data_IF_918208225788
#
_entry.id   IF_918208225788
#
_cell.length_a   1.000
_cell.length_b   1.000
_cell.length_c   1.000
_cell.angle_alpha   90.00
_cell.angle_beta   90.00
_cell.angle_gamma   90.00
#
_symmetry.space_group_name_H-M   'P 1'
#
loop_
_entity.id
_entity.type
_entity.pdbx_description
1 polymer ?
#
# COMPACT_ATOMS: atom_id res chain seq x y z
N UNK A 1 -3.88 -33.90 24.35
CA UNK A 1 -4.14 -32.31 23.35
C UNK A 1 -5.50 -32.41 23.31
N UNK A 2 -6.56 -31.05 23.77
CA UNK A 2 -7.67 -30.92 24.27
C UNK A 2 -8.04 -31.07 22.33
N UNK A 3 -9.41 -32.13 22.05
CA UNK A 3 -9.20 -32.21 20.61
C UNK A 3 -10.29 -30.66 20.00
N UNK A 4 -10.46 -29.56 20.79
CA UNK A 4 -11.44 -28.73 20.19
C UNK A 4 -10.74 -27.59 19.78
N UNK A 5 -11.82 -27.12 18.51
CA UNK A 5 -11.14 -26.08 17.79
C UNK A 5 -10.52 -24.79 18.47
N UNK A 6 -9.28 -24.76 18.13
CA UNK A 6 -8.41 -23.39 18.38
C UNK A 6 -9.13 -22.08 17.58
N UNK A 7 -9.41 -20.67 18.14
CA UNK A 7 -9.29 -19.44 17.44
C UNK A 7 -8.58 -18.43 17.85
N UNK A 8 -8.11 -17.82 17.73
CA UNK A 8 -7.45 -16.35 17.50
C UNK A 8 -8.72 -15.24 17.58
N UNK A 9 -8.36 -14.46 18.68
CA UNK A 9 -9.80 -13.27 18.59
C UNK A 9 -9.53 -12.29 18.65
N UNK A 10 -9.64 -11.50 16.98
CA UNK A 10 -9.55 -9.84 16.39
C UNK A 10 -10.85 -9.64 16.94
N UNK A 11 -10.08 -8.22 16.79
CA UNK A 11 -11.34 -7.01 17.09
C UNK A 11 -10.92 -6.28 16.07
N UNK A 12 -11.90 -5.50 15.21
CA UNK A 12 -12.14 -4.28 13.79
C UNK A 12 -13.15 -3.27 13.69
N UNK A 13 -12.98 -2.40 13.65
CA UNK A 13 -14.26 -1.70 13.40
C UNK A 13 -14.09 -1.12 11.65
N UNK A 14 -13.57 -1.98 11.01
CA UNK A 14 -13.25 -2.07 9.68
C UNK A 14 -13.58 -3.10 8.93
N UNK A 15 -14.37 -3.55 8.71
CA UNK A 15 -15.16 -5.08 8.71
C UNK A 15 -14.48 -5.02 6.81
N UNK A 16 -14.78 -4.07 6.35
CA UNK A 16 -13.87 -4.03 4.73
C UNK A 16 -12.48 -4.73 4.50
N UNK A 17 -11.82 -4.38 5.58
CA UNK A 17 -10.29 -4.66 5.50
C UNK A 17 -10.30 -6.48 5.86
N UNK A 18 -11.08 -6.97 6.45
CA UNK A 18 -10.98 -8.30 6.46
C UNK A 18 -10.83 -9.83 5.27
N UNK A 19 -11.43 -8.88 4.03
CA UNK A 19 -10.98 -9.77 3.02
C UNK A 19 -9.10 -9.79 2.43
N UNK A 20 -8.88 -8.65 3.26
CA UNK A 20 -7.35 -8.51 2.78
C UNK A 20 -6.33 -8.65 3.99
N UNK A 21 -6.93 -9.32 5.14
CA UNK A 21 -5.97 -10.16 6.07
C UNK A 21 -5.27 -10.91 5.94
N UNK A 22 -4.01 -10.81 5.81
CA UNK A 22 -2.47 -11.55 5.70
C UNK A 22 -1.39 -11.77 6.79
N UNK A 23 -2.01 -11.32 7.75
CA UNK A 23 -1.09 -12.00 9.07
C UNK A 23 -2.07 -11.22 10.33
N UNK A 24 -1.48 -11.74 11.37
CA UNK A 24 -2.17 -10.88 12.73
C UNK A 24 -0.80 -10.41 13.74
N UNK A 25 -1.32 -9.43 14.21
CA UNK A 25 -0.26 -8.99 15.16
C UNK A 25 -0.34 -9.17 17.16
N UNK A 26 0.57 -9.22 17.80
CA UNK A 26 0.37 -9.18 19.04
C UNK A 26 1.70 -8.84 19.46
N UNK A 27 1.38 -7.89 20.68
CA UNK A 27 2.36 -7.44 21.50
C UNK A 27 3.40 -8.46 21.43
N UNK A 28 4.81 -8.45 21.30
CA UNK A 28 5.71 -8.98 21.97
C UNK A 28 5.71 -10.02 23.49
N UNK A 29 5.54 -8.49 24.14
CA UNK A 29 5.95 -8.69 26.06
C UNK A 29 4.39 -8.66 26.32
N UNK A 30 3.77 -8.73 25.81
CA UNK A 30 2.08 -8.64 26.60
C UNK A 30 2.16 -10.34 26.70
N UNK A 31 1.35 -10.29 27.92
CA UNK A 31 0.58 -11.97 27.82
C UNK A 31 -0.73 -12.36 27.63
N UNK A 32 -0.58 -13.55 26.58
CA UNK A 32 -1.79 -13.89 25.95
C UNK A 32 -1.90 -15.15 27.10
N UNK A 33 -3.50 -15.27 26.95
CA UNK A 33 -3.96 -16.54 27.67
C UNK A 33 -4.90 -17.21 26.29
N UNK A 34 -4.63 -19.06 26.75
CA UNK A 34 -5.58 -19.86 26.18
C UNK A 34 -6.91 -19.78 27.24
N UNK A 35 -7.82 -19.46 26.12
CA UNK A 35 -9.20 -19.70 26.99
C UNK A 35 -10.30 -20.99 26.71
N UNK A 36 -10.42 -21.89 27.64
CA UNK A 36 -11.85 -22.97 27.67
C UNK A 36 -12.99 -21.95 27.67
N UNK A 37 -13.36 -22.12 26.54
CA UNK A 37 -15.00 -21.45 26.75
C UNK A 37 -16.36 -22.63 26.90
N UNK A 38 -15.44 -24.12 26.52
CA UNK A 38 -16.86 -25.26 26.80
C UNK A 38 -16.47 -25.51 25.18
N UNK A 39 -16.87 -24.64 24.19
CA UNK A 39 -17.04 -25.38 22.81
C UNK A 39 -15.67 -25.22 22.10
N UNK A 40 -14.73 -24.19 22.47
CA UNK A 40 -13.97 -23.96 21.39
C UNK A 40 -12.54 -22.94 22.78
N UNK A 41 -11.89 -23.56 22.12
CA UNK A 41 -10.03 -22.63 22.73
C UNK A 41 -9.84 -21.22 21.90
N UNK A 42 -9.83 -20.19 22.75
CA UNK A 42 -9.75 -18.70 22.19
C UNK A 42 -8.09 -18.53 22.72
N UNK A 43 -7.81 -17.75 21.84
CA UNK A 43 -6.40 -16.80 22.45
C UNK A 43 -6.55 -15.37 22.29
N UNK A 44 -6.56 -14.78 23.23
CA UNK A 44 -6.42 -13.37 23.51
C UNK A 44 -5.64 -12.44 24.55
N UNK A 45 -5.65 -11.60 24.60
CA UNK A 45 -4.54 -10.87 25.84
C UNK A 45 -5.41 -10.96 26.98
N UNK A 46 -4.41 -11.55 28.05
CA UNK A 46 -4.48 -12.46 29.35
C UNK A 46 -5.67 -10.69 30.29
N UNK A 47 -4.89 -9.85 29.85
CA UNK A 47 -5.96 -8.83 30.87
C UNK A 47 -7.07 -8.30 30.12
N UNK A 48 -7.43 -8.86 28.81
CA UNK A 48 -9.29 -8.39 27.99
C UNK A 48 -9.72 -10.17 28.15
N UNK A 49 -9.47 -10.96 28.92
CA UNK A 49 -10.23 -11.72 29.00
C UNK A 49 -11.53 -11.63 29.36
N UNK A 50 -11.55 -11.42 31.02
CA UNK A 50 -12.75 -11.18 31.43
C UNK A 50 -13.53 -9.71 31.18
N UNK A 51 -13.32 -9.17 30.83
CA UNK A 51 -14.23 -8.44 29.81
C UNK A 51 -14.45 -8.40 28.25
N UNK A 52 -13.80 -9.08 27.34
CA UNK A 52 -14.18 -10.20 26.22
C UNK A 52 -15.13 -11.14 26.13
N UNK A 53 -15.04 -11.80 27.29
CA UNK A 53 -16.03 -13.11 27.77
C UNK A 53 -17.28 -12.21 28.09
N UNK A 54 -17.36 -11.35 29.02
CA UNK A 54 -18.41 -11.02 29.27
C UNK A 54 -19.54 -9.94 28.44
N UNK A 55 -17.90 -9.30 27.07
CA UNK A 55 -18.96 -8.82 25.83
C UNK A 55 -19.52 -9.63 24.85
N UNK A 56 -19.15 -10.76 25.04
CA UNK A 56 -19.34 -11.83 24.00
C UNK A 56 -20.73 -12.87 24.87
N UNK A 57 -20.81 -12.74 26.11
CA UNK A 57 -21.78 -13.28 26.60
C UNK A 57 -21.34 -14.95 27.00
N UNK A 58 -19.81 -15.37 26.65
CA UNK A 58 -19.73 -16.65 26.81
C UNK A 58 -18.64 -16.21 28.51
N UNK A 59 -19.08 -17.62 29.19
CA UNK A 59 -18.08 -17.76 30.26
C UNK A 59 -16.76 -18.64 29.80
N UNK A 60 -15.39 -19.08 30.89
CA UNK A 60 -14.34 -19.17 30.15
C UNK A 60 -13.31 -19.85 31.48
N UNK A 61 -12.21 -20.57 31.23
CA UNK A 61 -11.21 -20.39 31.81
C UNK A 61 -10.02 -20.66 31.50
N UNK A 62 -9.07 -19.59 31.90
CA UNK A 62 -7.76 -19.58 31.66
C UNK A 62 -7.02 -21.28 31.84
N UNK A 63 -6.87 -21.97 30.85
CA UNK A 63 -5.87 -22.75 30.50
C UNK A 63 -4.40 -23.05 30.53
N UNK A 64 -4.11 -21.94 29.67
CA UNK A 64 -2.93 -21.64 29.92
C UNK A 64 -2.40 -20.14 29.79
N UNK A 65 -0.82 -19.57 29.75
CA UNK A 65 -0.50 -18.28 29.28
C UNK A 65 0.79 -18.71 28.84
N UNK A 66 1.16 -17.92 28.02
CA UNK A 66 2.47 -17.39 27.33
C UNK A 66 2.99 -15.78 27.15
N UNK A 67 3.63 -15.29 26.47
CA UNK A 67 4.06 -14.03 25.72
C UNK A 67 4.35 -14.58 24.76
N UNK A 68 3.59 -13.17 24.33
CA UNK A 68 3.20 -12.76 22.72
C UNK A 68 4.59 -13.64 21.64
N UNK A 69 5.73 -13.10 22.18
CA UNK A 69 6.78 -13.32 21.51
C UNK A 69 7.07 -14.92 21.64
N UNK A 70 5.86 -16.01 21.63
CA UNK A 70 6.09 -17.12 22.11
C UNK A 70 5.01 -17.67 20.99
N UNK A 71 4.13 -17.11 20.13
CA UNK A 71 2.94 -17.12 19.32
C UNK A 71 3.56 -17.29 17.99
N UNK A 72 5.13 -16.18 17.97
CA UNK A 72 5.42 -15.69 16.64
C UNK A 72 5.45 -17.00 15.99
N UNK A 73 4.85 -16.72 14.49
CA UNK A 73 4.56 -17.62 13.23
C UNK A 73 3.52 -18.59 13.29
N UNK A 74 3.27 -18.98 15.02
CA UNK A 74 1.67 -20.12 14.63
C UNK A 74 0.62 -19.06 13.57
N UNK A 75 0.26 -19.98 12.79
CA UNK A 75 -0.47 -19.44 11.92
C UNK A 75 -2.21 -20.04 11.90
N UNK A 76 -3.23 -19.49 11.52
CA UNK A 76 -4.85 -19.45 11.74
C UNK A 76 -4.89 -19.21 10.33
N UNK A 77 -6.24 -19.73 9.85
CA UNK A 77 -7.26 -20.21 8.82
C UNK A 77 -7.64 -18.44 8.86
N UNK A 78 -8.14 -18.01 7.42
CA UNK A 78 -8.60 -16.63 7.39
C UNK A 78 -9.97 -17.48 7.82
N UNK A 79 -10.67 -16.12 8.72
CA UNK A 79 -12.28 -16.21 9.35
C UNK A 79 -13.23 -16.61 8.50
N UNK A 80 -12.82 -16.65 6.28
CA UNK A 80 -13.92 -16.52 5.65
C UNK A 80 -13.10 -17.88 5.24
N UNK A 81 -12.17 -18.92 5.21
CA UNK A 81 -11.64 -20.01 4.73
C UNK A 81 -12.87 -20.94 4.65
N UNK A 82 -14.09 -21.06 5.38
CA UNK A 82 -14.91 -22.20 5.30
C UNK A 82 -15.87 -21.98 4.11
N UNK A 83 -15.72 -20.24 3.76
CA UNK A 83 -16.86 -20.14 2.64
C UNK A 83 -16.50 -19.80 1.34
N UNK A 84 -15.18 -20.16 0.76
CA UNK A 84 -14.36 -20.06 -0.38
C UNK A 84 -13.34 -19.86 -0.64
N UNK A 85 -12.98 -21.17 -1.64
CA UNK A 85 -11.80 -21.56 -1.79
C UNK A 85 -10.21 -20.07 -2.01
N UNK A 86 -10.35 -19.20 -2.31
CA UNK A 86 -9.60 -18.02 -2.52
C UNK A 86 -9.39 -17.47 -0.89
N UNK A 87 -10.32 -17.87 0.00
CA UNK A 87 -9.99 -17.53 1.87
C UNK A 87 -9.26 -18.48 2.19
N UNK A 88 -8.70 -19.98 1.67
CA UNK A 88 -8.41 -20.64 2.46
C UNK A 88 -6.53 -20.27 2.16
N UNK A 89 -6.20 -19.84 2.83
CA UNK A 89 -4.95 -19.26 3.74
C UNK A 89 -4.91 -19.01 4.73
N UNK A 90 -3.49 -19.20 4.88
CA UNK A 90 -3.14 -18.75 6.41
C UNK A 90 -2.53 -17.35 6.53
N UNK A 91 -2.89 -16.87 8.12
CA UNK A 91 -2.48 -15.65 9.13
C UNK A 91 -1.48 -15.74 9.63
N UNK A 92 -0.32 -16.12 9.72
CA UNK A 92 0.88 -16.20 10.48
C UNK A 92 0.62 -15.02 11.66
N UNK A 93 1.07 -15.32 12.72
CA UNK A 93 1.00 -14.30 14.41
C UNK A 93 2.54 -13.59 13.57
N UNK A 94 2.55 -11.96 13.70
CA UNK A 94 3.89 -11.30 13.30
C UNK A 94 3.97 -10.72 15.26
N UNK A 95 4.96 -10.72 16.01
CA UNK A 95 4.96 -9.67 16.96
C UNK A 95 5.21 -8.03 16.75
N UNK A 96 4.52 -7.32 16.97
CA UNK A 96 4.17 -6.11 16.80
C UNK A 96 4.14 -4.92 17.95
N UNK A 97 4.96 -4.47 18.80
CA UNK A 97 4.79 -3.18 19.67
C UNK A 97 4.05 -1.77 19.91
N UNK A 98 3.25 -1.95 18.11
CA UNK A 98 2.10 -0.69 18.33
C UNK A 98 0.84 -1.48 18.95
N UNK A 99 0.38 -2.95 18.84
CA UNK A 99 -0.50 -3.33 20.03
C UNK A 99 -0.67 -3.06 21.66
N UNK A 100 -1.89 -2.52 21.77
CA UNK A 100 -1.91 -1.98 22.90
C UNK A 100 -2.88 -2.98 23.72
N UNK A 101 -3.49 -2.50 24.74
CA UNK A 101 -4.50 -3.38 25.27
C UNK A 101 -5.33 -1.90 25.79
N UNK A 102 -5.61 -1.01 25.52
CA UNK A 102 -6.51 -0.04 25.39
C UNK A 102 -8.10 -0.48 24.98
N UNK A 103 -7.88 -0.84 23.50
CA UNK A 103 -8.84 -1.44 22.94
C UNK A 103 -9.12 -2.47 22.55
N UNK A 104 -10.19 -3.18 22.22
CA UNK A 104 -9.88 -4.91 21.13
C UNK A 104 -9.89 -6.23 22.08
N UNK A 105 -8.99 -6.93 21.48
CA UNK A 105 -8.50 -8.35 22.41
C UNK A 105 -7.43 -8.34 22.78
N UNK A 106 -6.58 -7.36 22.34
CA UNK A 106 -5.10 -7.29 22.29
C UNK A 106 -4.63 -8.23 20.83
N UNK A 107 -5.43 -8.67 20.08
CA UNK A 107 -4.29 -9.06 18.64
C UNK A 107 -5.33 -8.39 17.52
N UNK A 108 -4.88 -7.77 16.92
CA UNK A 108 -4.53 -7.19 15.48
C UNK A 108 -4.83 -8.15 14.55
N UNK A 109 -6.04 -7.59 13.74
CA UNK A 109 -5.69 -8.57 12.05
C UNK A 109 -4.79 -7.44 11.26
N UNK A 110 -4.29 -7.74 10.68
CA UNK A 110 -3.48 -7.34 10.06
C UNK A 110 -3.53 -7.36 8.45
N UNK A 111 -3.89 -6.00 7.37
CA UNK A 111 -4.18 -5.64 5.77
C UNK A 111 -3.23 -5.07 5.68
N UNK A 112 -2.20 -5.41 5.16
CA UNK A 112 -0.63 -4.36 4.84
C UNK A 112 -1.13 -3.59 3.64
N UNK A 113 -2.09 -3.89 2.66
CA UNK A 113 -2.45 -2.53 2.04
C UNK A 113 -3.37 -1.59 2.46
N UNK A 114 -3.76 -1.35 3.88
CA UNK A 114 -4.87 -0.52 4.46
C UNK A 114 -4.81 0.06 5.55
N UNK A 115 -3.02 0.00 6.32
CA UNK A 115 -2.36 0.48 7.83
C UNK A 115 -0.92 0.45 7.53
N UNK A 116 -1.00 1.89 7.77
CA UNK A 116 0.90 1.83 7.62
C UNK A 116 1.68 0.88 8.96
N UNK A 117 1.63 0.74 9.74
CA UNK A 117 2.14 -0.27 10.83
C UNK A 117 1.72 -1.98 10.35
N UNK A 118 0.39 -2.29 9.79
CA UNK A 118 0.48 -3.19 8.90
C UNK A 118 1.58 -3.31 8.28
N UNK A 119 1.65 -2.56 7.41
CA UNK A 119 2.68 -2.61 5.95
C UNK A 119 4.16 -3.06 6.38
N UNK A 120 4.88 -2.07 7.69
CA UNK A 120 6.00 -1.84 8.59
C UNK A 120 6.01 -3.10 9.09
N UNK A 121 5.16 -4.11 9.71
CA UNK A 121 5.26 -5.01 10.41
C UNK A 121 5.06 -6.32 9.44
N UNK A 122 4.73 -6.66 8.06
CA UNK A 122 4.53 -7.46 7.09
C UNK A 122 5.69 -6.89 6.30
N UNK A 123 6.30 -6.02 6.01
CA UNK A 123 7.51 -6.11 5.36
C UNK A 123 8.70 -6.46 6.04
N UNK A 124 8.72 -6.18 7.60
CA UNK A 124 9.74 -6.52 8.07
C UNK A 124 9.62 -8.47 8.32
N UNK A 125 8.51 -8.68 7.95
CA UNK A 125 8.57 -10.20 7.93
C UNK A 125 8.73 -10.62 6.62
N UNK A 126 9.17 -10.12 5.81
CA UNK A 126 9.50 -10.50 4.35
C UNK A 126 8.20 -10.85 3.33
N UNK A 127 7.11 -9.98 3.39
CA UNK A 127 6.58 -10.32 3.01
C UNK A 127 6.57 -9.21 1.85
N UNK A 128 6.79 -9.99 0.40
CA UNK A 128 6.89 -8.90 -0.69
C UNK A 128 5.73 -8.05 -1.56
N UNK A 129 6.04 -7.28 -2.35
CA UNK A 129 5.31 -6.00 -3.03
C UNK A 129 4.17 -6.92 -3.61
N UNK A 130 4.48 -7.40 -4.18
CA UNK A 130 3.53 -8.61 -4.94
C UNK A 130 2.76 -9.33 -4.77
N UNK A 131 3.22 -9.55 -3.73
CA UNK A 131 1.97 -10.60 -2.51
C UNK A 131 1.05 -9.75 -1.24
N UNK A 132 1.25 -8.49 -1.75
CA UNK A 132 0.62 -7.75 -0.80
C UNK A 132 -1.44 -7.85 -1.46
N UNK A 133 -2.05 -8.10 -0.25
CA UNK A 133 -3.62 -8.12 -1.06
C UNK A 133 -4.23 -6.20 -1.06
N UNK A 134 -4.19 -6.12 -2.81
CA UNK A 134 -4.93 -4.57 -2.29
C UNK A 134 -6.32 -4.77 -3.65
N UNK A 135 -7.43 -5.15 -2.63
CA UNK A 135 -8.12 -5.51 -3.68
C UNK A 135 -9.33 -4.26 -4.07
N UNK A 136 -8.96 -3.33 -2.84
CA UNK A 136 -9.89 -1.70 -3.44
C UNK A 136 -9.41 -0.86 -3.70
N UNK A 137 -9.94 -0.87 -5.39
CA UNK A 137 -10.49 0.23 -6.56
C UNK A 137 -9.99 1.67 -5.81
N UNK A 138 -9.42 2.58 -6.84
CA UNK A 138 -9.75 4.14 -6.32
C UNK A 138 -10.47 4.41 -6.11
N UNK A 139 -12.22 3.65 -6.85
CA UNK A 139 -13.39 4.49 -6.40
C UNK A 139 -13.73 4.10 -5.22
N UNK A 140 -12.93 3.12 -4.33
CA UNK A 140 -13.38 2.33 -3.11
C UNK A 140 -14.28 1.08 -3.72
N UNK A 141 -14.41 0.92 -4.57
CA UNK A 141 -14.91 -0.57 -5.01
C UNK A 141 -13.84 -1.95 -4.81
N UNK A 142 -14.46 -2.98 -4.84
CA UNK A 142 -13.59 -3.92 -5.13
C UNK A 142 -13.50 -4.49 -6.23
N UNK A 143 -12.44 -5.22 -6.67
CA UNK A 143 -11.80 -5.50 -7.98
C UNK A 143 -12.36 -6.89 -8.31
N UNK A 144 -12.91 -6.85 -9.74
CA UNK A 144 -13.81 -8.31 -9.60
C UNK A 144 -13.27 -9.68 -9.58
N UNK A 145 -12.02 -9.49 -9.36
CA UNK A 145 -11.18 -10.79 -9.03
C UNK A 145 -11.69 -11.66 -7.44
N UNK A 146 -11.99 -10.16 -6.56
CA UNK A 146 -11.95 -10.67 -4.83
C UNK A 146 -13.36 -11.64 -5.03
N UNK A 147 -13.07 -12.65 -4.44
CA UNK A 147 -13.93 -13.79 -3.56
C UNK A 147 -15.34 -13.44 -2.92
N UNK A 148 -16.78 -13.40 -2.79
CA UNK A 148 -17.60 -12.87 -2.07
C UNK A 148 -18.17 -11.76 -2.52
N UNK A 149 -16.95 -10.66 -2.71
CA UNK A 149 -17.28 -8.86 -2.58
C UNK A 149 -16.98 -8.65 -3.66
N UNK A 150 -16.43 -9.34 -4.67
CA UNK A 150 -16.05 -8.34 -5.84
C UNK A 150 -17.47 -7.70 -6.67
N UNK A 151 -17.05 -6.32 -7.07
CA UNK A 151 -17.67 -5.08 -7.11
C UNK A 151 -18.41 -4.29 -6.64
N UNK A 152 -18.35 -4.33 -5.50
CA UNK A 152 -18.93 -4.38 -4.11
C UNK A 152 -18.61 -2.57 -3.67
N UNK A 153 -18.93 -2.03 -3.38
CA UNK A 153 -18.35 -0.46 -2.85
C UNK A 153 -18.15 -1.03 -1.07
N UNK A 154 -17.08 -0.66 -0.43
CA UNK A 154 -16.32 -0.98 0.49
C UNK A 154 -17.56 -0.84 1.94
N UNK A 155 -18.34 0.22 1.90
CA UNK A 155 -19.34 0.68 2.97
C UNK A 155 -20.47 -0.19 2.57
N UNK A 156 -20.86 -0.85 1.73
CA UNK A 156 -22.26 -1.81 1.62
C UNK A 156 -21.48 -3.51 1.76
N UNK A 157 -20.13 -3.40 1.13
CA UNK A 157 -19.75 -4.55 1.89
C UNK A 157 -19.66 -4.99 3.05
N UNK A 158 -19.48 -3.99 3.72
CA UNK A 158 -19.61 -3.96 5.93
C UNK A 158 -20.66 -4.89 6.32
N UNK A 159 -21.75 -5.04 6.02
CA UNK A 159 -22.63 -5.59 7.11
C UNK A 159 -22.32 -6.84 6.03
N UNK A 160 -22.36 -7.26 4.85
CA UNK A 160 -22.33 -8.63 4.11
C UNK A 160 -20.86 -9.13 4.31
N UNK A 161 -20.15 -8.63 5.12
CA UNK A 161 -18.93 -9.40 5.47
C UNK A 161 -18.72 -9.89 6.73
N UNK A 162 -19.48 -9.15 7.73
CA UNK A 162 -20.41 -9.11 8.87
C UNK A 162 -21.06 -10.89 8.61
N UNK A 163 -21.95 -10.69 8.03
CA UNK A 163 -23.49 -11.84 8.01
C UNK A 163 -21.87 -13.30 7.07
N UNK A 164 -21.32 -12.95 6.50
CA UNK A 164 -20.47 -14.40 5.80
C UNK A 164 -19.73 -14.72 6.75
N UNK A 165 -18.85 -13.63 7.99
CA UNK A 165 -18.19 -14.21 9.27
C UNK A 165 -19.06 -15.00 10.32
N UNK A 166 -20.55 -14.70 10.48
CA UNK A 166 -21.65 -15.43 10.81
C UNK A 166 -22.06 -16.73 10.12
N UNK A 167 -22.04 -16.59 9.04
CA UNK A 167 -22.21 -18.09 8.01
C UNK A 167 -21.11 -18.98 8.24
N UNK A 168 -20.31 -18.66 8.43
CA UNK A 168 -18.46 -19.23 8.53
C UNK A 168 -18.35 -19.31 9.79
N UNK A 169 -19.25 -19.16 10.94
CA UNK A 169 -18.90 -19.50 12.22
C UNK A 169 -17.83 -18.59 13.11
N UNK A 170 -17.41 -17.33 12.06
CA UNK A 170 -16.18 -17.39 12.78
C UNK A 170 -16.52 -15.65 13.54
N UNK A 171 -17.39 -15.47 13.30
CA UNK A 171 -18.18 -13.58 13.89
C UNK A 171 -18.70 -14.88 15.68
N UNK A 172 -17.72 -13.70 16.35
CA UNK A 172 -17.88 -14.18 17.98
C UNK A 172 -19.30 -12.92 18.48
N UNK A 173 -19.05 -11.48 18.10
CA UNK A 173 -19.82 -10.39 18.43
C UNK A 173 -19.68 -9.40 17.49
N UNK A 174 -20.97 -9.23 17.57
CA UNK A 174 -21.13 -7.71 16.20
C UNK A 174 -21.95 -6.93 17.17
N UNK A 175 -21.46 -5.45 17.11
CA UNK A 175 -21.63 -4.03 17.84
C UNK A 175 -21.19 -2.85 17.12
N UNK A 176 -22.33 -1.71 16.70
CA UNK A 176 -22.13 -0.74 16.28
C UNK A 176 -21.28 0.17 17.89
N UNK A 177 -20.44 0.55 16.96
CA UNK A 177 -19.18 1.94 17.35
C UNK A 177 -19.29 3.17 17.08
N UNK A 178 -19.65 3.95 17.51
CA UNK A 178 -19.55 4.69 16.93
C UNK A 178 -17.97 5.66 17.79
N UNK A 179 -17.10 6.51 17.02
CA UNK A 179 -15.83 7.45 17.67
C UNK A 179 -15.53 8.35 16.40
N UNK A 180 -14.50 8.97 16.68
CA UNK A 180 -14.19 9.66 16.06
C UNK A 180 -12.95 8.91 14.54
N UNK A 181 -13.87 9.64 12.68
CA UNK A 181 -13.19 8.99 12.19
C UNK A 181 -12.73 9.74 10.84
N UNK A 182 -11.71 9.50 10.17
CA UNK A 182 -10.95 10.26 9.06
C UNK A 182 -12.43 10.96 8.24
N UNK A 183 -12.77 11.86 7.94
CA UNK A 183 -12.90 12.57 6.94
C UNK A 183 -12.58 13.38 5.73
N UNK A 184 -12.63 13.14 4.49
CA UNK A 184 -12.04 14.73 4.03
C UNK A 184 -13.01 15.56 4.71
N UNK A 185 -11.82 16.72 4.13
CA UNK A 185 -11.95 18.17 5.22
C UNK A 185 -12.70 18.97 3.98
N UNK A 186 -12.88 19.01 3.05
CA UNK A 186 -13.69 19.42 2.06
C UNK A 186 -15.30 19.05 1.97
N UNK A 187 -15.20 17.47 1.25
CA UNK A 187 -16.13 16.53 1.16
C UNK A 187 -17.34 16.14 2.17
N UNK A 188 -16.53 16.02 3.43
CA UNK A 188 -16.83 15.15 4.75
C UNK A 188 -17.22 14.20 4.34
N UNK A 189 -16.83 13.31 3.59
CA UNK A 189 -17.13 11.82 3.58
C UNK A 189 -15.81 11.01 4.09
N UNK A 190 -16.00 9.99 4.61
CA UNK A 190 -15.48 9.07 5.11
C UNK A 190 -13.81 8.84 4.32
N UNK A 191 -12.56 8.55 4.68
CA UNK A 191 -11.43 8.40 4.01
C UNK A 191 -10.71 7.67 4.64
N UNK A 192 -10.02 6.35 3.79
CA UNK A 192 -9.26 5.43 4.21
C UNK A 192 -8.23 5.40 4.20
N UNK A 193 -6.78 4.43 4.49
CA UNK A 193 -5.75 4.32 4.08
C UNK A 193 -5.75 3.38 2.76
N UNK A 194 -4.79 3.57 1.71
CA UNK A 194 -4.92 3.00 0.85
C UNK A 194 -3.50 2.91 0.28
N UNK A 195 -2.86 1.68 0.17
CA UNK A 195 -1.32 1.53 -0.98
C UNK A 195 -1.50 1.84 -2.08
N UNK A 196 -0.87 2.68 -2.41
CA UNK A 196 -1.23 3.05 -3.58
C UNK A 196 0.44 2.59 -4.54
N UNK A 197 0.23 2.18 -6.01
CA UNK A 197 1.67 2.32 -6.72
C UNK A 197 1.64 3.96 -6.60
N UNK A 198 3.43 4.09 -6.41
CA UNK A 198 3.84 5.31 -6.74
C UNK A 198 5.10 4.91 -8.04
N UNK A 199 5.54 6.05 -8.50
CA UNK A 199 6.95 5.78 -9.74
C UNK A 199 8.15 6.47 -9.07
N UNK A 200 8.92 5.54 -9.59
CA UNK A 200 10.24 5.76 -8.52
C UNK A 200 11.13 5.57 -9.56
N UNK A 201 12.08 6.59 -9.52
CA UNK A 201 13.49 6.31 -10.30
C UNK A 201 14.27 5.85 -9.77
N UNK A 202 15.01 4.58 -10.03
CA UNK A 202 15.96 3.94 -9.18
C UNK A 202 17.15 4.98 -9.40
N UNK A 203 17.86 4.88 -8.17
CA UNK A 203 18.99 5.30 -7.95
C UNK A 203 20.36 4.14 -8.23
N UNK A 204 19.84 3.44 -7.90
CA UNK A 204 21.32 2.05 -8.13
C UNK A 204 20.72 1.31 -9.09
N UNK A 205 19.89 1.24 -9.73
CA UNK A 205 19.21 0.29 -11.19
C UNK A 205 20.34 0.51 -12.50
N UNK A 206 21.11 -0.37 -12.43
CA UNK A 206 21.55 0.49 -14.19
C UNK A 206 20.90 -0.02 -15.35
N UNK A 207 21.06 0.98 -16.49
CA UNK A 207 20.13 1.06 -17.51
C UNK A 207 20.64 -0.13 -18.25
N UNK A 208 19.30 -0.42 -19.57
CA UNK A 208 19.50 -1.90 -20.28
C UNK A 208 20.84 -1.19 -21.29
N UNK A 209 21.42 -0.16 -21.33
CA UNK A 209 22.46 0.54 -22.50
C UNK A 209 23.68 0.52 -21.64
N UNK A 210 23.99 -0.12 -20.49
CA UNK A 210 24.93 -0.54 -19.93
C UNK A 210 25.75 0.54 -19.23
N UNK A 211 25.31 1.85 -19.31
CA UNK A 211 25.28 3.11 -18.70
C UNK A 211 25.21 2.93 -16.95
N UNK A 212 26.19 3.65 -16.10
CA UNK A 212 26.22 4.01 -15.10
C UNK A 212 24.57 3.85 -14.19
N UNK A 213 24.46 3.92 -13.01
CA UNK A 213 22.87 4.29 -12.29
C UNK A 213 22.98 5.50 -12.24
N UNK A 214 22.02 6.08 -11.97
CA UNK A 214 21.69 6.67 -11.26
C UNK A 214 22.84 8.02 -10.38
N UNK A 215 23.14 6.91 -9.63
CA UNK A 215 23.49 7.29 -8.33
C UNK A 215 25.52 7.48 -8.59
N UNK A 216 25.60 6.51 -9.14
CA UNK A 216 26.46 6.19 -9.95
C UNK A 216 27.76 7.59 -10.92
N UNK A 217 26.56 7.96 -11.55
CA UNK A 217 26.40 9.14 -12.66
C UNK A 217 26.46 10.57 -12.00
N UNK A 218 25.34 10.87 -10.64
CA UNK A 218 25.89 11.96 -10.03
C UNK A 218 26.96 12.15 -8.89
N UNK A 219 27.19 10.98 -8.46
CA UNK A 219 28.72 10.91 -7.89
C UNK A 219 29.45 11.08 -8.63
N UNK A 220 29.50 10.98 -9.72
CA UNK A 220 31.21 11.32 -10.66
C UNK A 220 30.48 12.72 -11.63
N UNK A 221 29.20 13.42 -11.46
CA UNK A 221 29.28 14.48 -11.85
C UNK A 221 29.65 15.58 -10.67
N UNK A 222 29.14 15.04 -9.42
CA UNK A 222 29.53 15.90 -8.08
C UNK A 222 31.32 15.84 -8.13
N UNK A 223 32.07 15.03 -8.54
CA UNK A 223 33.29 14.87 -8.56
C UNK A 223 33.84 15.65 -9.24
N UNK A 224 33.44 15.99 -10.22
CA UNK A 224 33.95 17.03 -11.51
C UNK A 224 33.44 18.28 -11.59
N UNK A 225 32.80 18.41 -10.50
CA UNK A 225 32.05 19.56 -10.64
C UNK A 225 33.12 20.60 -9.43
N UNK A 226 33.44 21.89 -9.62
CA UNK A 226 34.04 22.78 -8.28
C UNK A 226 32.76 22.94 -7.37
N UNK A 227 33.22 23.47 -6.18
CA UNK A 227 32.04 23.62 -5.14
C UNK A 227 33.08 24.22 -4.48
N UNK A 228 32.43 26.34 -4.42
CA UNK A 228 32.15 27.00 -3.60
C UNK A 228 31.50 27.34 -2.33
N UNK A 229 31.78 27.24 -0.90
CA UNK A 229 32.69 26.59 -0.39
C UNK A 229 33.23 24.97 -0.89
N UNK A 230 34.33 24.38 -0.68
CA UNK A 230 34.26 23.12 -0.50
C UNK A 230 33.47 22.11 0.08
N UNK A 231 33.22 22.62 1.28
CA UNK A 231 32.59 21.37 2.05
C UNK A 231 31.26 21.02 1.34
N UNK A 232 30.73 22.18 0.67
CA UNK A 232 29.52 22.27 -0.05
C UNK A 232 29.37 21.02 -1.19
N UNK A 233 30.78 20.32 -1.30
CA UNK A 233 30.90 18.94 -2.07
C UNK A 233 30.47 17.83 -1.27
N UNK A 234 30.94 17.77 -0.35
CA UNK A 234 31.12 16.44 0.92
C UNK A 234 29.63 16.12 1.59
N UNK A 235 29.08 17.43 1.43
CA UNK A 235 27.86 17.00 2.22
C UNK A 235 26.58 16.97 1.03
N UNK A 236 27.08 17.56 -0.04
CA UNK A 236 26.14 16.78 -1.35
C UNK A 236 26.27 15.40 -1.81
N UNK A 237 27.67 14.75 -1.91
CA UNK A 237 27.93 13.43 -1.96
C UNK A 237 27.64 12.60 -0.65
N UNK A 238 27.22 13.07 -0.06
CA UNK A 238 26.81 12.17 1.52
C UNK A 238 25.44 11.89 1.31
N UNK A 239 24.92 13.26 0.99
CA UNK A 239 23.42 12.89 0.63
C UNK A 239 22.96 11.96 -0.57
N UNK A 240 23.69 12.11 -1.53
CA UNK A 240 23.41 11.73 -2.90
C UNK A 240 23.99 9.73 -2.67
N UNK A 241 24.97 9.56 -1.95
CA UNK A 241 25.89 8.15 -1.02
C UNK A 241 24.48 7.27 -0.79
N UNK A 242 23.47 8.02 0.22
CA UNK A 242 22.57 6.97 1.06
C UNK A 242 21.07 7.24 0.56
N UNK A 243 21.16 7.91 -0.95
CA UNK A 243 19.59 8.66 -1.14
C UNK A 243 18.79 7.66 -1.20
N UNK A 244 17.38 7.12 -0.96
CA UNK A 244 17.13 6.15 -1.37
C UNK A 244 16.10 6.41 -2.83
N UNK A 245 15.10 5.39 -3.81
CA UNK A 245 14.62 5.62 -4.78
C UNK A 245 13.78 7.07 -4.67
N UNK A 246 14.00 7.83 -5.83
CA UNK A 246 13.54 9.20 -5.83
C UNK A 246 12.17 8.50 -6.29
N UNK A 247 10.72 9.10 -5.43
CA UNK A 247 9.70 9.50 -5.83
C UNK A 247 9.10 10.25 -6.60
N UNK A 248 8.34 10.29 -7.88
CA UNK A 248 8.50 11.51 -9.32
C UNK A 248 7.06 11.16 -9.02
N UNK A 249 6.66 10.43 -8.80
CA UNK A 249 4.62 10.88 -9.05
C UNK A 249 4.10 11.95 -7.35
N UNK A 250 3.09 12.35 -8.40
CA UNK A 250 2.42 13.45 -7.24
C UNK A 250 0.96 13.58 -7.43
N UNK A 251 0.05 12.81 -6.85
CA UNK A 251 -1.57 13.20 -6.63
C UNK A 251 -1.85 14.18 -7.06
N UNK A 252 -1.75 15.67 -7.86
CA UNK A 252 -1.93 16.29 -8.10
C UNK A 252 -2.71 16.79 -9.66
N UNK A 253 -3.24 18.06 -9.55
CA UNK A 253 -4.40 18.28 -10.72
C UNK A 253 -3.27 19.07 -11.43
N UNK A 254 -2.18 20.32 -11.10
CA UNK A 254 -1.45 21.33 -11.61
C UNK A 254 0.08 20.44 -11.70
N UNK A 255 0.64 20.17 -12.83
CA UNK A 255 2.31 19.70 -13.19
C UNK A 255 2.21 18.95 -14.45
N UNK A 256 3.46 18.70 -14.75
CA UNK A 256 3.41 18.11 -15.89
C UNK A 256 2.92 16.48 -15.76
N UNK A 257 1.61 16.34 -16.25
CA UNK A 257 1.21 14.60 -16.42
C UNK A 257 2.38 14.03 -16.45
N UNK A 258 2.11 12.38 -15.60
CA UNK A 258 2.86 11.36 -16.15
C UNK A 258 2.33 10.41 -17.69
N UNK A 259 1.95 10.95 -18.61
CA UNK A 259 0.96 10.64 -19.67
C UNK A 259 1.43 9.06 -19.96
N UNK A 260 0.64 8.06 -19.41
CA UNK A 260 0.73 7.01 -19.93
C UNK A 260 -0.53 6.10 -19.15
N UNK A 261 -0.80 5.01 -19.52
CA UNK A 261 -2.16 4.31 -19.48
C UNK A 261 -1.76 3.13 -18.31
N UNK A 262 -2.55 3.05 -17.25
CA UNK A 262 -2.41 2.27 -16.36
C UNK A 262 -3.66 1.39 -16.18
N UNK A 263 -3.40 -0.23 -16.34
CA UNK A 263 -4.71 -1.06 -15.94
C UNK A 263 -5.60 -0.60 -14.56
N UNK A 264 -6.79 -0.88 -14.69
CA UNK A 264 -7.63 -0.21 -13.43
C UNK A 264 -7.33 -1.33 -12.38
N UNK A 265 -7.78 -2.40 -12.86
CA UNK A 265 -7.51 -3.10 -11.41
C UNK A 265 -6.26 -3.78 -10.95
N UNK A 266 -5.25 -3.93 -12.07
CA UNK A 266 -3.84 -4.06 -11.94
C UNK A 266 -2.70 -3.38 -11.21
N UNK A 267 -3.14 -2.05 -11.40
CA UNK A 267 -2.45 -0.65 -11.58
C UNK A 267 -1.16 -0.55 -12.46
N UNK A 268 -0.92 -2.29 -13.59
CA UNK A 268 0.39 -1.99 -14.40
C UNK A 268 0.13 -1.28 -15.41
N UNK A 269 1.21 -0.87 -15.76
CA UNK A 269 1.13 0.42 -17.38
C UNK A 269 1.26 -0.64 -18.41
N UNK A 270 0.16 0.25 -19.11
CA UNK A 270 -0.42 -0.97 -20.31
C UNK A 270 1.19 -1.30 -21.26
N UNK A 271 1.47 -2.49 -21.73
CA UNK A 271 2.49 -3.04 -22.83
C UNK A 271 3.40 -2.23 -23.57
N UNK A 272 2.55 -1.22 -24.37
CA UNK A 272 2.96 -0.37 -25.45
C UNK A 272 3.32 1.13 -24.65
N UNK A 273 3.63 1.21 -23.81
CA UNK A 273 3.56 2.36 -22.78
C UNK A 273 4.61 3.41 -23.56
N UNK A 274 6.10 2.68 -24.13
CA UNK A 274 7.13 3.28 -24.86
C UNK A 274 6.18 4.06 -25.83
N UNK A 275 5.43 3.37 -26.55
CA UNK A 275 5.08 3.45 -27.97
C UNK A 275 4.23 5.03 -27.85
N UNK A 276 3.29 4.68 -26.70
CA UNK A 276 2.02 5.54 -26.63
C UNK A 276 2.73 6.89 -26.09
N UNK A 277 3.61 6.89 -25.04
CA UNK A 277 4.15 7.74 -24.39
C UNK A 277 4.79 8.77 -25.51
N UNK A 278 5.72 8.41 -26.58
CA UNK A 278 5.67 8.88 -27.69
C UNK A 278 4.95 9.31 -28.64
N UNK A 279 3.76 8.74 -28.95
CA UNK A 279 2.47 9.32 -29.03
C UNK A 279 2.22 10.84 -28.51
N UNK A 280 2.10 10.26 -27.18
CA UNK A 280 1.45 11.62 -26.51
C UNK A 280 2.74 12.78 -26.48
N UNK A 281 3.59 12.62 -26.46
CA UNK A 281 4.28 13.66 -26.45
C UNK A 281 4.55 14.35 -27.81
N UNK A 282 4.53 13.75 -29.19
CA UNK A 282 4.14 14.26 -30.23
C UNK A 282 2.79 15.15 -29.94
N UNK A 283 1.50 14.76 -29.27
CA UNK A 283 0.57 15.52 -29.31
C UNK A 283 0.75 16.94 -28.92
N UNK A 284 1.11 16.35 -27.25
CA UNK A 284 1.50 17.69 -26.31
C UNK A 284 2.69 18.62 -27.01
N UNK A 285 3.79 18.55 -27.61
CA UNK A 285 4.21 19.26 -28.83
C UNK A 285 3.57 20.29 -29.48
N UNK A 286 2.43 19.75 -30.55
CA UNK A 286 1.96 20.32 -30.94
C UNK A 286 0.65 21.24 -30.36
N UNK A 287 0.17 20.88 -29.13
CA UNK A 287 -0.83 21.44 -28.88
C UNK A 287 -1.00 21.85 -27.68
N UNK A 288 -0.14 21.42 -26.71
CA UNK A 288 0.50 22.18 -25.27
C UNK A 288 -0.19 20.81 -24.08
N UNK A 289 -0.03 21.19 -23.13
CA UNK A 289 -0.16 19.94 -21.87
C UNK A 289 -1.74 19.48 -21.81
N UNK A 290 -2.24 20.32 -22.27
CA UNK A 290 -4.01 20.51 -22.16
C UNK A 290 -4.46 19.09 -23.61
N UNK A 291 -3.37 18.69 -24.43
CA UNK A 291 -3.79 17.80 -25.49
C UNK A 291 -3.82 16.40 -24.51
N UNK A 292 -3.00 16.00 -23.31
CA UNK A 292 -3.28 14.98 -22.34
C UNK A 292 -4.42 15.09 -21.76
N UNK A 293 -4.96 16.40 -21.39
CA UNK A 293 -6.25 16.34 -20.80
C UNK A 293 -7.58 15.81 -21.60
N UNK A 294 -7.53 16.54 -22.63
CA UNK A 294 -7.98 16.50 -23.88
C UNK A 294 -8.58 14.83 -24.47
N UNK A 295 -7.70 14.14 -24.36
CA UNK A 295 -7.18 12.90 -25.03
C UNK A 295 -8.21 11.59 -24.02
N UNK A 296 -9.09 10.97 -25.35
CA UNK A 296 -9.83 9.91 -24.85
C UNK A 296 -8.95 8.87 -24.86
N UNK A 297 -9.11 8.26 -24.04
CA UNK A 297 -8.65 6.87 -24.04
C UNK A 297 -8.50 5.73 -25.33
N UNK A 298 -9.99 6.01 -25.54
CA UNK A 298 -10.30 5.02 -26.71
C UNK A 298 -9.65 5.44 -27.83
N UNK A 299 -9.48 6.56 -27.72
CA UNK A 299 -8.77 7.73 -29.30
C UNK A 299 -7.06 6.47 -29.83
N UNK A 300 -6.64 6.28 -28.39
CA UNK A 300 -5.03 5.10 -29.05
C UNK A 300 -5.10 3.75 -28.24
N UNK A 301 -6.40 3.40 -27.65
CA UNK A 301 -6.43 2.21 -26.79
C UNK A 301 -7.87 1.22 -27.56
N UNK A 302 -8.57 1.76 -28.43
CA UNK A 302 -9.86 1.75 -29.48
C UNK A 302 -10.82 0.26 -28.04
N UNK A 303 -10.61 -0.75 -28.39
CA UNK A 303 -11.17 -2.07 -27.29
C UNK A 303 -10.55 -1.89 -26.02
N UNK A 304 -9.96 -1.74 -25.83
CA UNK A 304 -8.72 -1.96 -24.30
C UNK A 304 -9.06 -0.90 -23.45
N UNK A 305 -9.73 0.45 -24.29
CA UNK A 305 -9.89 1.52 -23.42
C UNK A 305 -10.75 1.75 -22.13
N UNK A 306 -11.65 0.41 -22.45
CA UNK A 306 -12.70 -0.12 -21.10
C UNK A 306 -11.58 -0.85 -19.75
N UNK A 307 -10.80 -1.19 -19.99
CA UNK A 307 -9.39 -1.99 -18.92
C UNK A 307 -8.93 -0.93 -18.62
N UNK A 308 -8.10 0.47 -18.97
CA UNK A 308 -7.31 1.09 -18.90
C UNK A 308 -8.01 2.80 -18.40
N UNK A 309 -7.24 3.11 -17.77
CA UNK A 309 -7.03 4.21 -17.07
C UNK A 309 -6.37 5.38 -17.66
N UNK A 310 -5.99 7.03 -17.95
CA UNK A 310 -5.36 7.81 -17.82
C UNK A 310 -4.74 7.60 -16.72
N UNK A 311 -3.46 7.64 -16.44
CA UNK A 311 -2.63 7.91 -15.04
C UNK A 311 -2.54 9.35 -14.43
N UNK A 312 -2.89 9.48 -13.45
CA UNK A 312 -3.41 10.93 -13.19
C UNK A 312 -2.47 11.75 -12.15
N UNK A 313 -1.54 11.03 -12.05
CA UNK A 313 -0.16 11.56 -11.19
C UNK A 313 0.65 12.51 -11.98
N UNK A 314 1.07 13.88 -11.66
CA UNK A 314 1.81 14.44 -12.26
C UNK A 314 3.28 14.16 -11.51
N UNK A 315 4.60 14.82 -12.62
CA UNK A 315 5.97 14.33 -12.21
C UNK A 315 5.83 15.61 -10.94
N UNK A 316 7.22 15.41 -10.22
CA UNK A 316 7.73 16.14 -9.36
C UNK A 316 8.30 17.24 -9.74
N UNK A 317 7.98 18.44 -9.22
CA UNK A 317 8.38 19.97 -9.21
C UNK A 317 10.00 19.75 -9.97
N UNK A 318 10.42 19.14 -8.55
CA UNK A 318 12.17 18.90 -8.75
C UNK A 318 12.56 18.13 -10.59
N UNK A 319 11.59 17.51 -10.47
CA UNK A 319 12.33 17.08 -12.06
C UNK A 319 11.75 18.37 -13.13
N UNK A 320 11.02 18.56 -12.94
CA UNK A 320 10.49 19.79 -14.03
C UNK A 320 12.06 20.81 -13.87
N UNK A 321 12.24 21.20 -12.90
CA UNK A 321 13.35 22.13 -12.84
C UNK A 321 14.46 21.55 -12.89
N UNK A 322 15.05 20.03 -12.39
CA UNK A 322 15.95 19.31 -12.87
C UNK A 322 16.08 19.20 -14.36
N UNK A 323 14.90 19.34 -15.38
CA UNK A 323 15.31 18.75 -16.69
C UNK A 323 15.68 20.41 -17.40
N UNK A 324 15.86 21.58 -16.79
CA UNK A 324 15.88 22.77 -17.74
C UNK A 324 16.75 22.87 -18.37
N UNK A 325 18.19 22.12 -17.72
CA UNK A 325 19.85 22.67 -18.39
C UNK A 325 19.31 21.68 -20.16
N UNK A 326 18.27 20.95 -20.19
CA UNK A 326 18.25 20.11 -21.43
C UNK A 326 17.25 21.06 -22.14
N UNK A 327 15.76 21.03 -21.62
CA UNK A 327 14.50 21.79 -22.09
C UNK A 327 14.63 22.98 -22.43
N UNK A 328 15.56 24.14 -22.34
CA UNK A 328 16.06 25.08 -21.94
C UNK A 328 17.25 25.85 -22.47
N UNK A 329 18.43 25.29 -21.86
CA UNK A 329 19.54 25.37 -22.21
C UNK A 329 20.30 24.99 -23.37
N UNK A 330 19.83 23.79 -24.00
CA UNK A 330 19.93 22.96 -25.34
C UNK A 330 18.83 22.88 -26.44
N UNK A 331 17.73 23.81 -25.75
CA UNK A 331 16.57 23.55 -26.69
C UNK A 331 16.49 24.85 -27.03
N UNK A 332 15.25 25.75 -26.35
CA UNK A 332 14.94 26.97 -26.52
C UNK A 332 15.45 28.23 -26.17
N UNK A 333 16.22 28.26 -25.96
CA UNK A 333 17.77 29.00 -25.64
C UNK A 333 18.90 28.52 -25.96
N UNK A 334 18.76 27.69 -26.39
CA UNK A 334 20.27 26.92 -27.10
C UNK A 334 21.40 28.15 -28.09
N UNK A 335 20.68 28.79 -28.74
CA UNK A 335 21.76 29.93 -29.46
C UNK A 335 22.42 30.93 -28.30
N UNK A 336 21.71 31.29 -27.34
CA UNK A 336 21.64 32.51 -26.03
C UNK A 336 23.00 31.73 -25.12
N UNK A 337 22.69 30.18 -24.12
CA UNK A 337 23.22 30.04 -23.48
C UNK A 337 24.05 28.46 -23.52
N UNK A 338 23.99 27.93 -24.74
CA UNK A 338 24.47 26.66 -24.94
C UNK A 338 25.59 27.05 -25.05
N UNK A 339 26.91 26.31 -24.68
CA UNK A 339 28.01 26.57 -24.81
C UNK A 339 29.04 25.07 -24.51
N UNK A 340 29.28 24.86 -26.03
CA UNK A 340 30.00 23.53 -26.73
C UNK A 340 30.80 23.18 -25.94
N UNK A 341 31.79 24.25 -25.27
CA UNK A 341 32.89 23.75 -24.66
C UNK A 341 32.31 22.92 -23.35
N UNK A 342 31.54 23.28 -22.31
CA UNK A 342 31.01 22.41 -21.43
C UNK A 342 30.74 21.02 -21.57
N UNK A 343 30.99 20.85 -22.54
CA UNK A 343 30.17 18.81 -22.29
C UNK A 343 31.27 18.41 -22.24
N UNK A 344 33.02 18.36 -22.60
CA UNK A 344 33.67 18.23 -22.66
C UNK A 344 34.21 17.92 -20.75
#
# INVERSE_FOLDING_TARGET
IPAKPGMIVIWTTTPWTIPSNQALNVHPELTYALVDTGDKLLILAKDRVETCLEDFGLEGKVMATCLGSQLANISFWHPLAPLHEGYKRLSPIYPAEYVTLDTGTGVVHSAPAYGEEDFKSCKANKLADKDILNPVMGNGVYASWLPLFANEYIWKANPKIVEAMREAGSLLRDKTYTHSYMHCWRHKSPIIYRATSQWFASMDKKPSDGKASLREAALTGIENTEFFPAWGKQRLKSMIANRPDWTLSRQRQWGVPMAFFVHKESGEPHPRTVELLEEIAKRVEKEGIEAWQKLEVAELLGEEAAQYEKNRDTLDVWFDSGTTHWHVIRGSHRDELYRPEAES
#
